data_IF_242866398136
#
_entry.id   IF_242866398136
#
_cell.length_a   1.000
_cell.length_b   1.000
_cell.length_c   1.000
_cell.angle_alpha   90.00
_cell.angle_beta   90.00
_cell.angle_gamma   90.00
#
_symmetry.space_group_name_H-M   'P 1'
#
loop_
_entity.id
_entity.type
_entity.pdbx_description
1 polymer ?
#
# COMPACT_ATOMS: atom_id res chain seq x y z
N UNK A 1 15.85 -55.94 -35.15
CA UNK A 1 17.22 -55.03 -35.09
C UNK A 1 16.56 -54.24 -33.34
N UNK A 2 16.32 -54.46 -32.56
CA UNK A 2 15.47 -54.04 -31.30
C UNK A 2 16.42 -53.21 -30.46
N UNK A 3 16.06 -51.91 -30.04
CA UNK A 3 16.90 -50.94 -29.23
C UNK A 3 15.98 -51.12 -28.40
N UNK A 4 16.67 -52.18 -27.19
CA UNK A 4 16.84 -52.29 -25.42
C UNK A 4 16.92 -51.02 -25.14
N UNK A 5 16.38 -50.02 -25.02
CA UNK A 5 16.38 -48.70 -24.10
C UNK A 5 16.18 -49.25 -22.86
N UNK A 6 17.48 -49.58 -22.18
CA UNK A 6 17.09 -49.78 -20.94
C UNK A 6 17.15 -48.93 -19.56
N UNK A 7 15.96 -47.78 -19.39
CA UNK A 7 16.23 -47.25 -18.61
C UNK A 7 16.30 -47.42 -17.02
N UNK A 8 17.65 -47.28 -16.70
CA UNK A 8 18.10 -47.71 -15.92
C UNK A 8 17.65 -47.16 -14.73
N UNK A 9 16.86 -46.85 -13.81
CA UNK A 9 16.33 -46.07 -13.01
C UNK A 9 17.43 -46.00 -11.59
N UNK A 10 18.34 -45.01 -11.52
CA UNK A 10 19.35 -44.96 -10.37
C UNK A 10 18.40 -44.99 -9.40
N UNK A 11 17.63 -45.78 -8.84
CA UNK A 11 16.67 -45.38 -7.36
C UNK A 11 17.52 -44.82 -6.17
N UNK A 12 19.05 -44.34 -5.98
CA UNK A 12 19.45 -43.41 -5.21
C UNK A 12 19.41 -42.32 -5.80
N UNK A 13 19.28 -41.64 -6.92
CA UNK A 13 19.14 -40.20 -7.51
C UNK A 13 17.40 -39.75 -7.49
N UNK A 14 16.76 -40.60 -7.67
CA UNK A 14 15.46 -40.61 -7.53
C UNK A 14 15.08 -40.47 -5.59
N UNK A 15 15.49 -40.77 -4.99
CA UNK A 15 15.59 -40.96 -3.68
C UNK A 15 16.19 -39.77 -3.00
N UNK A 16 17.28 -39.38 -3.26
CA UNK A 16 17.75 -38.32 -3.08
C UNK A 16 17.41 -37.04 -3.59
N UNK A 17 16.74 -36.89 -4.57
CA UNK A 17 15.62 -35.75 -5.29
C UNK A 17 14.65 -35.69 -3.86
N UNK A 18 14.08 -37.22 -4.23
CA UNK A 18 12.55 -36.36 -3.08
C UNK A 18 12.95 -36.30 -1.68
N UNK A 19 13.79 -36.74 -1.13
CA UNK A 19 14.38 -36.44 0.28
C UNK A 19 14.93 -35.03 0.12
N UNK A 20 15.58 -34.20 -0.56
CA UNK A 20 15.66 -32.91 -1.10
C UNK A 20 14.71 -32.24 -1.11
N UNK A 21 13.81 -32.16 -2.16
CA UNK A 21 12.17 -31.71 -1.70
C UNK A 21 11.47 -32.15 -0.75
N UNK A 22 11.34 -33.00 -0.44
CA UNK A 22 10.12 -32.79 0.76
C UNK A 22 11.34 -32.12 1.88
N UNK A 23 12.27 -32.21 2.52
CA UNK A 23 13.41 -31.44 3.55
C UNK A 23 13.21 -29.52 3.04
N UNK A 24 13.20 -29.18 1.52
CA UNK A 24 13.06 -28.00 1.50
C UNK A 24 11.17 -28.02 1.41
N UNK A 25 10.48 -28.50 1.55
CA UNK A 25 9.04 -28.11 1.59
C UNK A 25 8.38 -27.96 2.95
N UNK A 26 9.37 -28.75 4.02
CA UNK A 26 8.99 -28.83 5.55
C UNK A 26 9.33 -27.43 5.86
N UNK A 27 10.96 -27.35 5.63
CA UNK A 27 11.15 -25.97 5.85
C UNK A 27 10.18 -24.92 5.57
N UNK A 28 10.50 -25.10 4.24
CA UNK A 28 9.46 -23.84 3.84
C UNK A 28 7.91 -23.72 4.45
N UNK A 29 7.31 -24.87 4.51
CA UNK A 29 5.47 -24.49 5.50
C UNK A 29 6.41 -23.70 6.51
N UNK A 30 7.54 -24.13 7.26
CA UNK A 30 7.64 -24.57 8.77
C UNK A 30 7.43 -22.33 8.70
N UNK A 31 8.39 -21.91 7.69
CA UNK A 31 8.80 -20.38 7.68
C UNK A 31 7.64 -19.50 7.27
N UNK A 32 6.29 -20.35 6.34
CA UNK A 32 5.32 -19.39 5.93
C UNK A 32 4.43 -19.32 7.08
N UNK A 33 4.42 -20.70 8.02
CA UNK A 33 3.47 -20.64 9.76
C UNK A 33 3.73 -19.49 10.55
N UNK A 34 5.45 -19.73 10.89
CA UNK A 34 6.17 -18.59 11.78
C UNK A 34 5.92 -17.18 10.97
N UNK A 35 6.31 -17.28 9.85
CA UNK A 35 5.68 -15.59 9.15
C UNK A 35 4.35 -15.14 9.31
N UNK A 36 3.28 -15.78 8.62
CA UNK A 36 1.82 -16.00 8.79
C UNK A 36 1.64 -15.60 9.95
N UNK A 37 2.06 -15.71 11.25
CA UNK A 37 2.05 -15.80 12.84
C UNK A 37 2.38 -14.13 13.15
N UNK A 38 3.06 -13.88 12.69
CA UNK A 38 3.87 -11.85 12.73
C UNK A 38 3.39 -11.26 11.72
N UNK A 39 2.99 -11.94 10.98
CA UNK A 39 2.75 -10.86 9.63
C UNK A 39 1.30 -10.19 10.03
N UNK A 40 0.20 -11.26 10.30
CA UNK A 40 -1.51 -11.52 10.62
C UNK A 40 -1.41 -9.61 11.83
N UNK A 41 -0.98 -10.07 13.01
CA UNK A 41 -1.12 -8.95 13.94
C UNK A 41 -0.42 -7.35 13.67
N UNK A 42 1.09 -7.70 12.78
CA UNK A 42 1.24 -5.95 12.00
C UNK A 42 0.02 -5.63 11.30
N UNK A 43 -0.33 -6.62 10.68
CA UNK A 43 -1.20 -6.26 9.55
C UNK A 43 -2.63 -5.37 10.50
N UNK A 44 -3.22 -5.72 11.46
CA UNK A 44 -4.43 -5.21 12.07
C UNK A 44 -3.97 -4.33 12.99
N UNK A 45 -2.98 -4.38 13.30
CA UNK A 45 -2.25 -3.31 13.89
C UNK A 45 -2.32 -1.64 13.50
N UNK A 46 -1.70 -2.51 12.19
CA UNK A 46 -1.57 -1.22 11.03
C UNK A 46 -2.99 -0.75 10.37
N UNK A 47 -3.88 -1.50 9.93
CA UNK A 47 -5.37 -0.89 9.55
C UNK A 47 -5.97 -0.31 10.84
N UNK A 48 -6.11 -0.69 11.95
CA UNK A 48 -6.44 -0.47 13.45
C UNK A 48 -5.70 1.14 13.54
N UNK A 49 -4.46 1.13 13.46
CA UNK A 49 -3.70 2.49 13.79
C UNK A 49 -4.01 3.83 12.61
N UNK A 50 -4.18 3.07 10.95
CA UNK A 50 -4.65 4.35 10.39
C UNK A 50 -6.09 4.30 10.70
N UNK A 51 -6.59 3.45 10.66
CA UNK A 51 -7.89 3.59 10.75
C UNK A 51 -8.70 4.71 11.88
N UNK A 52 -7.87 4.69 13.03
CA UNK A 52 -7.53 5.83 13.83
C UNK A 52 -7.04 7.39 13.99
N UNK A 53 -6.67 7.18 13.11
CA UNK A 53 -5.32 8.47 11.98
C UNK A 53 -6.59 9.11 11.28
N UNK A 54 -7.41 7.98 10.64
CA UNK A 54 -8.35 9.00 9.63
C UNK A 54 -9.98 9.09 10.67
N UNK A 55 -10.03 8.41 11.20
CA UNK A 55 -11.09 8.97 12.51
C UNK A 55 -10.87 10.28 13.08
N UNK A 56 -10.04 10.70 13.27
CA UNK A 56 -8.92 11.67 14.05
C UNK A 56 -9.34 12.73 13.23
N UNK A 57 -8.58 12.29 11.55
CA UNK A 57 -9.18 13.69 10.77
C UNK A 57 -10.25 13.89 10.35
N UNK A 58 -11.72 13.20 10.44
CA UNK A 58 -12.82 13.18 10.25
C UNK A 58 -13.48 13.75 11.21
N UNK A 59 -12.95 13.69 12.56
CA UNK A 59 -13.80 14.13 13.91
C UNK A 59 -13.19 15.57 13.95
N UNK A 60 -11.89 15.95 13.77
CA UNK A 60 -11.11 17.39 14.02
C UNK A 60 -11.20 18.09 12.44
N UNK A 61 -11.64 17.55 11.31
CA UNK A 61 -11.81 18.41 10.23
C UNK A 61 -11.72 19.88 10.12
N UNK A 62 -11.92 20.28 10.99
CA UNK A 62 -12.40 21.54 10.66
C UNK A 62 -11.58 22.55 11.31
N UNK A 63 -10.87 21.61 11.74
CA UNK A 63 -9.47 22.73 12.65
C UNK A 63 -8.23 22.69 12.19
N UNK A 64 -8.19 21.08 11.10
CA UNK A 64 -6.66 20.71 10.62
C UNK A 64 -6.53 20.81 9.46
N UNK A 65 -7.69 21.33 8.82
CA UNK A 65 -7.50 21.53 7.06
C UNK A 65 -5.71 22.48 6.91
N UNK A 66 -4.60 21.62 6.10
CA UNK A 66 -3.53 22.36 5.71
C UNK A 66 -3.32 21.24 4.59
N UNK A 67 -2.28 22.03 3.34
CA UNK A 67 -2.08 21.21 2.33
C UNK A 67 -1.60 20.00 3.24
N UNK A 68 -0.14 19.68 3.28
CA UNK A 68 0.17 18.80 4.55
C UNK A 68 -0.59 17.37 5.12
N UNK A 69 -2.05 18.14 5.72
CA UNK A 69 -2.82 17.09 6.32
C UNK A 69 -3.72 16.58 4.93
N UNK A 70 -3.51 16.67 3.92
CA UNK A 70 -4.19 16.38 2.71
C UNK A 70 -3.69 15.33 2.35
N UNK A 71 -2.17 15.19 2.14
CA UNK A 71 -1.52 14.44 1.89
C UNK A 71 -1.27 12.97 2.64
N UNK A 72 -1.33 13.56 4.14
CA UNK A 72 -1.15 12.33 5.09
C UNK A 72 -2.93 11.68 5.22
N UNK A 73 -3.90 12.52 4.80
CA UNK A 73 -5.11 11.45 4.77
C UNK A 73 -5.23 10.50 3.05
N UNK A 74 -4.55 11.09 2.38
CA UNK A 74 -4.09 10.18 1.25
C UNK A 74 -3.21 8.85 1.76
N UNK A 75 -2.32 9.30 2.25
CA UNK A 75 -1.54 7.91 2.53
C UNK A 75 -2.20 7.01 3.38
N UNK A 76 -3.03 7.41 4.62
CA UNK A 76 -3.62 6.47 5.94
C UNK A 76 -4.88 5.72 4.45
N UNK A 77 -5.28 6.23 3.33
CA UNK A 77 -6.24 5.45 2.79
C UNK A 77 -5.56 4.75 1.92
N UNK A 78 -4.31 4.98 1.37
CA UNK A 78 -3.27 3.94 0.40
C UNK A 78 -3.20 2.95 1.33
N UNK A 79 -2.89 2.77 2.60
CA UNK A 79 -2.31 2.14 3.78
C UNK A 79 -3.39 1.01 4.28
N UNK A 80 -4.59 1.34 4.41
CA UNK A 80 -5.62 1.14 4.63
C UNK A 80 -6.10 0.23 3.71
N UNK A 81 -6.22 0.71 2.38
CA UNK A 81 -6.40 -0.25 1.33
C UNK A 81 -5.70 -1.03 0.60
N UNK A 82 -4.41 -0.69 1.19
CA UNK A 82 -3.17 -1.77 1.15
C UNK A 82 -3.28 -3.12 2.36
N UNK A 83 -4.06 -2.52 3.75
CA UNK A 83 -4.01 -3.58 4.55
C UNK A 83 -5.54 -4.20 4.46
N UNK A 84 -6.51 -4.29 3.74
CA UNK A 84 -7.49 -4.64 3.78
C UNK A 84 -7.77 -5.59 2.49
N UNK A 85 -7.47 -4.74 1.23
CA UNK A 85 -7.27 -5.66 -0.17
C UNK A 85 -6.03 -6.48 -0.23
N UNK A 86 -4.90 -5.88 -0.06
CA UNK A 86 -3.63 -6.75 -0.68
C UNK A 86 -3.14 -7.62 0.27
N UNK A 87 -2.93 -7.38 1.25
CA UNK A 87 -2.74 -8.31 3.05
C UNK A 87 -3.84 -10.03 2.67
N UNK A 88 -4.59 -9.73 2.77
CA UNK A 88 -5.46 -11.19 2.60
C UNK A 88 -5.58 -11.45 1.66
N UNK A 89 -5.22 -10.99 0.53
CA UNK A 89 -4.40 -11.75 -1.36
C UNK A 89 -3.21 -12.35 -0.91
N UNK A 90 -2.39 -11.58 -0.38
CA UNK A 90 -0.96 -12.21 -0.17
C UNK A 90 -1.35 -13.39 1.22
N UNK A 91 -1.94 -13.00 2.12
CA UNK A 91 -2.29 -14.35 2.98
C UNK A 91 -2.69 -15.52 1.85
N UNK A 92 -3.65 -15.41 1.58
CA UNK A 92 -4.43 -16.48 0.61
C UNK A 92 -3.30 -17.22 -0.50
N UNK A 93 -2.61 -16.63 -1.36
CA UNK A 93 -1.49 -16.55 -1.85
C UNK A 93 -0.48 -17.92 -0.84
N UNK A 94 -0.40 -17.39 0.31
CA UNK A 94 0.38 -18.48 0.83
C UNK A 94 -0.25 -19.84 1.76
N UNK A 95 -1.57 -20.11 1.89
CA UNK A 95 -2.09 -21.18 1.94
C UNK A 95 -2.54 -22.22 0.97
N UNK A 96 -3.20 -21.58 -0.07
CA UNK A 96 -3.26 -22.40 -1.65
C UNK A 96 -2.63 -21.55 -2.88
N UNK A 97 -1.63 -22.52 -3.36
CA UNK A 97 -0.63 -22.38 -3.91
C UNK A 97 -1.69 -22.48 -5.41
N UNK A 98 -2.93 -22.89 -5.64
CA UNK A 98 -3.48 -23.20 -6.73
C UNK A 98 -4.62 -21.95 -7.16
N UNK A 99 -4.59 -20.83 -6.17
CA UNK A 99 -5.31 -19.47 -6.83
C UNK A 99 -5.06 -18.80 -8.06
N UNK A 100 -3.32 -18.80 -7.95
CA UNK A 100 -2.28 -18.33 -9.33
C UNK A 100 -2.68 -19.09 -10.36
N UNK A 101 -3.52 -20.10 -10.35
CA UNK A 101 -3.62 -21.07 -12.00
C UNK A 101 -4.41 -20.24 -12.90
N UNK A 102 -5.26 -19.48 -12.62
CA UNK A 102 -5.88 -18.45 -13.92
C UNK A 102 -5.25 -17.65 -14.15
N UNK A 103 -5.02 -17.24 -15.71
CA UNK A 103 -4.27 -16.06 -15.75
C UNK A 103 -4.51 -14.64 -15.21
N UNK A 104 -5.89 -14.87 -15.22
CA UNK A 104 -6.80 -13.50 -15.05
C UNK A 104 -6.60 -13.31 -13.11
N UNK A 105 -6.52 -13.89 -12.51
CA UNK A 105 -6.48 -14.05 -11.14
C UNK A 105 -4.95 -13.58 -10.90
N UNK A 106 -4.08 -14.12 -11.68
CA UNK A 106 -2.88 -13.74 -11.43
C UNK A 106 -2.16 -12.42 -11.72
N UNK A 107 -2.39 -12.09 -13.41
CA UNK A 107 -2.93 -10.95 -13.69
C UNK A 107 -3.05 -9.97 -12.49
N UNK A 108 -4.27 -9.43 -12.21
CA UNK A 108 -4.96 -9.33 -11.68
C UNK A 108 -3.76 -8.64 -10.22
N UNK A 109 -3.47 -10.16 -9.32
CA UNK A 109 -2.64 -9.68 -8.20
C UNK A 109 -1.36 -9.14 -8.45
N UNK A 110 -0.96 -9.64 -9.58
CA UNK A 110 0.59 -8.70 -9.95
C UNK A 110 0.47 -7.33 -10.10
N UNK A 111 -0.25 -7.09 -10.85
CA UNK A 111 -1.26 -5.24 -11.15
C UNK A 111 -1.34 -4.76 -10.08
N UNK A 112 -2.16 -4.98 -9.63
CA UNK A 112 -2.63 -4.73 -8.12
C UNK A 112 -1.08 -4.26 -6.52
N UNK A 113 -0.39 -5.40 -6.62
CA UNK A 113 0.51 -5.57 -5.55
C UNK A 113 1.86 -4.69 -6.05
N UNK A 114 1.39 -4.38 -7.47
CA UNK A 114 3.00 -3.52 -8.04
C UNK A 114 2.25 -2.14 -7.92
N UNK A 115 1.21 -2.27 -8.43
CA UNK A 115 0.55 -0.56 -8.42
C UNK A 115 0.23 0.23 -7.26
N UNK A 116 -0.42 -0.72 -6.11
CA UNK A 116 -0.61 -0.10 -4.71
C UNK A 116 1.08 0.48 -3.76
N UNK A 117 1.60 -0.73 -4.20
CA UNK A 117 2.89 -0.40 -3.49
C UNK A 117 4.08 0.75 -4.11
N UNK A 118 3.93 0.78 -5.47
CA UNK A 118 4.49 2.02 -6.01
C UNK A 118 3.84 3.49 -5.51
N UNK A 119 2.23 3.13 -5.70
CA UNK A 119 1.53 4.90 -4.71
C UNK A 119 1.70 5.20 -3.69
N UNK A 120 2.13 3.79 -2.53
CA UNK A 120 2.50 4.50 -1.64
C UNK A 120 3.93 5.34 -1.60
N UNK A 121 4.85 4.41 -2.12
CA UNK A 121 6.28 5.31 -2.34
C UNK A 121 6.05 7.08 -2.57
N UNK A 122 5.47 6.86 -4.27
CA UNK A 122 4.75 7.99 -4.63
C UNK A 122 4.28 9.29 -3.37
N UNK A 123 3.29 8.22 -2.91
CA UNK A 123 2.86 9.31 -1.99
C UNK A 123 3.76 9.99 -0.62
N UNK A 124 4.44 9.09 -0.59
CA UNK A 124 5.84 9.14 0.84
C UNK A 124 6.78 10.61 -0.06
N UNK A 125 6.99 10.08 -1.57
CA UNK A 125 8.21 11.05 -2.26
C UNK A 125 7.56 12.92 -2.06
N UNK A 126 6.11 12.67 -1.71
CA UNK A 126 4.90 14.51 -2.39
C UNK A 126 5.63 14.67 -0.97
N UNK A 127 5.17 13.50 0.36
CA UNK A 127 5.19 14.34 1.16
C UNK A 127 6.89 14.71 2.10
N UNK A 128 7.88 14.14 1.65
CA UNK A 128 9.30 14.20 1.68
C UNK A 128 9.60 15.79 0.71
N UNK A 129 8.91 16.06 -0.51
CA UNK A 129 9.29 17.15 -1.33
C UNK A 129 8.38 18.13 -0.46
N UNK A 130 7.37 18.13 -0.26
CA UNK A 130 6.42 19.25 0.62
C UNK A 130 7.23 19.82 1.74
N UNK A 131 7.80 18.70 2.35
CA UNK A 131 8.69 19.14 3.67
C UNK A 131 10.32 19.64 3.40
N UNK A 132 10.58 19.46 2.51
CA UNK A 132 12.42 19.97 1.81
C UNK A 132 11.60 21.22 1.37
N UNK A 133 10.60 21.31 0.81
CA UNK A 133 10.67 23.21 -0.03
C UNK A 133 9.94 23.50 1.05
N UNK A 134 9.04 23.51 2.40
CA UNK A 134 9.19 24.11 3.43
C UNK A 134 10.42 24.53 3.90
N UNK A 135 11.16 23.73 3.80
CA UNK A 135 12.99 23.76 4.79
C UNK A 135 13.36 25.25 4.04
N UNK A 136 13.49 24.82 2.61
CA UNK A 136 13.99 25.52 1.80
C UNK A 136 14.08 27.05 1.53
N UNK A 137 12.92 27.19 1.66
CA UNK A 137 11.68 28.41 0.86
C UNK A 137 11.06 28.56 1.73
N UNK A 138 11.23 29.40 3.40
CA UNK A 138 10.21 29.63 4.35
C UNK A 138 9.33 30.73 3.94
N UNK A 139 9.99 31.36 3.31
CA UNK A 139 9.35 33.07 2.95
C UNK A 139 8.26 32.83 1.94
N UNK A 140 8.81 32.73 0.76
CA UNK A 140 7.64 32.36 -0.68
C UNK A 140 6.53 31.20 0.12
N UNK A 141 6.99 30.18 1.12
CA UNK A 141 5.84 29.34 1.69
C UNK A 141 4.75 29.98 2.55
N UNK A 142 5.42 30.69 3.44
CA UNK A 142 4.23 31.74 3.98
C UNK A 142 3.68 32.89 2.99
N UNK A 143 4.25 33.82 2.35
CA UNK A 143 3.72 34.34 1.17
C UNK A 143 2.51 33.42 0.49
N UNK A 144 2.07 32.06 0.29
CA UNK A 144 1.57 31.25 -0.81
C UNK A 144 0.28 31.20 0.41
N UNK A 145 0.51 30.74 1.44
CA UNK A 145 -0.41 30.47 3.03
C UNK A 145 -1.56 31.96 3.21
N UNK A 146 -0.53 33.23 3.27
CA UNK A 146 -1.72 34.59 3.81
C UNK A 146 -2.17 34.96 2.31
N UNK A 147 -1.86 34.48 1.16
CA UNK A 147 -2.20 34.72 -0.21
C UNK A 147 -3.76 33.92 -0.40
N UNK A 148 -3.58 32.74 -0.25
CA UNK A 148 -5.06 32.35 0.44
C UNK A 148 -5.69 32.29 0.97
N UNK A 149 -5.53 32.62 2.39
CA UNK A 149 -6.03 33.12 3.34
C UNK A 149 -6.80 34.65 3.16
N UNK A 150 -5.89 35.40 2.48
CA UNK A 150 -6.65 36.81 1.89
C UNK A 150 -7.56 36.71 1.04
N UNK A 151 -7.41 35.88 0.10
CA UNK A 151 -8.70 34.90 -0.71
C UNK A 151 -10.34 34.56 -0.20
N UNK A 152 -9.46 33.69 1.31
CA UNK A 152 -10.92 33.31 1.65
C UNK A 152 -11.09 34.29 2.59
N UNK A 153 -10.53 35.37 3.19
CA UNK A 153 -11.28 36.29 4.00
C UNK A 153 -11.78 37.69 3.03
N UNK A 154 -11.70 37.58 1.72
CA UNK A 154 -11.90 38.28 0.88
C UNK A 154 -13.76 37.87 0.27
N UNK A 155 -13.65 36.90 0.17
CA UNK A 155 -14.82 35.57 -0.17
C UNK A 155 -15.57 35.81 1.50
N UNK A 156 -15.78 36.09 2.66
CA UNK A 156 -16.42 36.16 3.84
C UNK A 156 -16.89 37.53 3.87
N UNK A 157 -17.16 38.23 3.07
CA UNK A 157 -17.66 39.56 3.63
C UNK A 157 -18.11 39.61 4.89
N UNK A 158 -18.78 40.87 5.18
CA UNK A 158 -19.72 40.52 6.99
C UNK A 158 -21.07 40.05 6.17
N UNK A 159 -21.61 39.79 5.57
CA UNK A 159 -22.54 39.13 4.29
C UNK A 159 -22.46 38.02 4.32
N UNK A 160 -23.20 36.97 5.07
CA UNK A 160 -22.79 35.34 4.50
C UNK A 160 -24.03 35.41 3.42
N UNK A 161 -22.89 35.45 2.20
CA UNK A 161 -23.87 35.17 0.91
C UNK A 161 -22.68 34.73 -0.44
N UNK A 162 -22.42 33.38 -0.40
CA UNK A 162 -21.09 32.91 -1.23
C UNK A 162 -21.58 32.90 -2.86
N UNK A 163 -20.76 33.70 -3.70
CA UNK A 163 -20.89 34.01 -4.64
C UNK A 163 -20.30 32.88 -5.71
N UNK A 164 -21.52 32.45 -6.35
CA UNK A 164 -20.48 31.33 -7.36
C UNK A 164 -19.42 31.77 -7.82
N UNK A 165 -18.17 30.63 -8.48
CA UNK A 165 -16.85 30.88 -8.95
C UNK A 165 -17.73 30.78 -10.44
N UNK A 166 -17.03 31.98 -10.52
CA UNK A 166 -16.73 32.74 -12.16
C UNK A 166 -15.31 31.69 -12.86
N UNK A 167 -15.51 30.72 -13.74
CA UNK A 167 -14.15 31.03 -14.66
C UNK A 167 -14.69 31.27 -15.66
N UNK A 168 -13.61 31.84 -15.51
CA UNK A 168 -13.80 32.77 -17.34
C UNK A 168 -11.97 32.95 -17.42
N UNK A 169 -11.64 32.64 -18.55
CA UNK A 169 -10.70 33.10 -19.61
C UNK A 169 -9.29 32.39 -19.31
#
# INVERSE_FOLDING_TARGET
MDLNVTIFWNSSAFMNSTIIFNASSEARSFVILVASWCVVPVFCAGALLNAAVLLTFLVHANQLINSFSIHIVNLTVLDLAYCLLLSPLILYRNFDESWLHSPATCGFYKYASWTISNLIVWQHLVVSVDRWLAFIVPIWYREKKTALTEETTSQIGPTGRSKPIAILG
#
